data_IF_160062857046
#
_entry.id   IF_160062857046
#
_cell.length_a   1.000
_cell.length_b   1.000
_cell.length_c   1.000
_cell.angle_alpha   90.00
_cell.angle_beta   90.00
_cell.angle_gamma   90.00
#
_symmetry.space_group_name_H-M   'P 1'
#
loop_
_entity.id
_entity.type
_entity.pdbx_description
1 polymer ?
#
# COMPACT_ATOMS: atom_id res chain seq x y z
N UNK A 1 -12.70 -25.79 -1.15
CA UNK A 1 -13.29 -25.31 -0.99
C UNK A 1 -13.32 -24.93 0.63
N UNK A 2 -12.92 -23.34 1.72
CA UNK A 2 -12.62 -22.96 2.78
C UNK A 2 -14.14 -23.05 3.78
N UNK A 3 -13.77 -23.70 4.65
CA UNK A 3 -14.80 -24.14 5.30
C UNK A 3 -15.54 -22.53 6.06
N UNK A 4 -16.60 -22.28 5.79
CA UNK A 4 -17.10 -21.06 6.40
C UNK A 4 -17.58 -21.21 7.85
N UNK A 5 -17.39 -20.35 8.99
CA UNK A 5 -17.82 -20.52 10.42
C UNK A 5 -18.22 -19.41 10.50
N UNK A 6 -19.52 -19.75 10.98
CA UNK A 6 -20.15 -18.63 11.93
C UNK A 6 -20.04 -18.24 13.06
N UNK A 7 -20.02 -17.34 13.41
CA UNK A 7 -19.52 -16.80 14.93
C UNK A 7 -20.66 -15.53 15.69
N UNK A 8 -20.93 -15.50 17.11
CA UNK A 8 -21.59 -14.31 17.07
C UNK A 8 -20.53 -13.28 17.83
N UNK A 9 -20.84 -12.15 17.69
CA UNK A 9 -20.15 -10.79 18.27
C UNK A 9 -21.24 -9.75 18.90
N UNK A 10 -20.72 -9.22 20.07
CA UNK A 10 -21.36 -8.41 20.51
C UNK A 10 -20.79 -6.93 20.45
N UNK A 11 -21.94 -5.95 20.32
CA UNK A 11 -21.13 -4.67 20.03
C UNK A 11 -22.19 -3.71 20.45
N UNK A 12 -21.93 -2.35 20.87
CA UNK A 12 -22.68 -1.51 21.22
C UNK A 12 -23.58 -0.80 20.42
N UNK A 13 -24.84 -0.54 20.51
CA UNK A 13 -25.97 -0.31 19.37
C UNK A 13 -25.56 0.59 18.41
N UNK A 14 -25.30 2.07 19.07
CA UNK A 14 -24.35 3.13 18.30
C UNK A 14 -23.09 2.80 17.87
N UNK A 15 -22.38 1.69 18.08
CA UNK A 15 -21.51 1.26 17.11
C UNK A 15 -21.61 0.97 16.04
N UNK A 16 -22.49 -0.42 16.36
CA UNK A 16 -23.38 -1.18 15.42
C UNK A 16 -23.73 -0.20 14.32
N UNK A 17 -24.90 0.73 14.61
CA UNK A 17 -25.48 1.89 13.77
C UNK A 17 -24.55 2.83 12.67
N UNK A 18 -23.46 3.26 13.34
CA UNK A 18 -21.91 3.91 12.95
C UNK A 18 -21.53 2.72 11.64
N UNK A 19 -21.35 1.61 12.04
CA UNK A 19 -21.06 0.38 10.96
C UNK A 19 -22.14 0.37 9.99
N UNK A 20 -22.93 0.18 10.32
CA UNK A 20 -23.93 -0.17 9.42
C UNK A 20 -24.21 1.44 8.37
N UNK A 21 -24.03 2.14 8.76
CA UNK A 21 -23.67 3.39 7.47
C UNK A 21 -22.63 3.45 6.77
N UNK A 22 -21.98 3.15 7.64
CA UNK A 22 -20.51 3.29 6.43
C UNK A 22 -20.38 1.50 5.72
N UNK A 23 -20.99 0.42 5.74
CA UNK A 23 -21.48 -0.55 5.14
C UNK A 23 -22.41 0.20 3.73
N UNK A 24 -23.25 0.48 3.98
CA UNK A 24 -24.09 1.18 2.97
C UNK A 24 -23.13 2.13 2.15
N UNK A 25 -22.45 3.51 2.67
CA UNK A 25 -21.69 4.12 1.50
C UNK A 25 -20.62 3.05 1.30
N UNK A 26 -19.98 2.42 1.59
CA UNK A 26 -18.53 2.02 1.08
C UNK A 26 -19.75 0.37 0.04
N UNK A 27 -21.02 0.13 -0.41
CA UNK A 27 -21.62 -0.45 -1.08
C UNK A 27 -21.44 -1.71 -0.43
N UNK A 28 -20.90 -2.48 0.50
CA UNK A 28 -20.84 -4.10 1.05
C UNK A 28 -22.62 -4.59 0.96
N UNK A 29 -22.23 -5.49 -0.03
CA UNK A 29 -23.49 -6.60 0.09
C UNK A 29 -23.61 -6.93 1.27
N UNK A 30 -23.27 -7.25 2.43
CA UNK A 30 -23.48 -7.51 4.07
C UNK A 30 -22.44 -7.32 5.16
N UNK A 31 -22.93 -7.38 6.30
CA UNK A 31 -21.70 -6.98 7.43
C UNK A 31 -21.01 -8.06 7.28
N UNK A 32 -21.18 -9.15 6.54
CA UNK A 32 -20.03 -10.15 7.22
C UNK A 32 -19.00 -10.32 5.81
N UNK A 33 -19.04 -9.56 4.64
CA UNK A 33 -17.75 -8.98 4.09
C UNK A 33 -17.58 -8.06 4.48
N UNK A 34 -18.20 -6.81 5.07
CA UNK A 34 -17.07 -5.66 5.68
C UNK A 34 -16.28 -5.87 6.46
N UNK A 35 -16.69 -6.80 7.34
CA UNK A 35 -16.21 -7.21 8.83
C UNK A 35 -14.97 -8.08 8.04
N UNK A 36 -15.18 -8.97 7.19
CA UNK A 36 -13.59 -9.93 6.67
C UNK A 36 -13.03 -9.03 6.24
N UNK A 37 -13.14 -8.12 5.36
CA UNK A 37 -12.24 -7.30 4.77
C UNK A 37 -11.58 -5.87 5.66
N UNK A 38 -12.40 -5.41 7.06
CA UNK A 38 -11.34 -5.42 8.05
C UNK A 38 -10.66 -6.21 8.68
N UNK A 39 -10.61 -7.10 9.02
CA UNK A 39 -10.04 -8.55 9.35
C UNK A 39 -8.74 -8.60 8.64
N UNK A 40 -8.76 -8.69 6.96
CA UNK A 40 -8.05 -8.69 6.07
C UNK A 40 -7.09 -7.60 6.01
N UNK A 41 -7.41 -6.41 6.06
CA UNK A 41 -6.91 -5.33 5.97
C UNK A 41 -5.84 -4.91 7.65
N UNK A 42 -6.81 -5.32 8.54
CA UNK A 42 -5.93 -5.33 10.07
C UNK A 42 -4.60 -6.46 9.89
N UNK A 43 -4.86 -7.69 9.40
CA UNK A 43 -3.61 -8.69 9.07
C UNK A 43 -2.69 -8.50 8.59
N UNK A 44 -3.19 -7.62 7.20
CA UNK A 44 -1.98 -7.09 5.91
C UNK A 44 -0.97 -6.02 7.24
N UNK A 45 -1.92 -4.87 7.84
CA UNK A 45 -1.20 -3.92 8.70
C UNK A 45 -0.18 -4.73 9.60
N UNK A 46 -0.43 -5.68 10.11
CA UNK A 46 0.58 -6.56 10.86
C UNK A 46 1.70 -7.43 10.42
N UNK A 47 1.44 -7.95 9.27
CA UNK A 47 2.31 -8.25 8.16
C UNK A 47 3.59 -7.11 7.89
N UNK A 48 3.23 -6.00 7.86
CA UNK A 48 3.99 -4.62 7.52
C UNK A 48 4.68 -4.74 8.94
N UNK A 49 4.24 -4.86 9.84
CA UNK A 49 5.12 -4.61 11.66
C UNK A 49 6.08 -6.03 11.66
N UNK A 50 5.28 -6.84 11.57
CA UNK A 50 6.27 -8.48 11.93
C UNK A 50 6.44 -9.40 10.99
N UNK A 51 6.19 -8.77 9.90
CA UNK A 51 6.02 -10.14 8.73
C UNK A 51 7.69 -10.37 8.15
N UNK A 52 7.87 -11.20 7.32
CA UNK A 52 9.40 -11.69 7.28
C UNK A 52 9.58 -10.98 5.83
N UNK A 53 7.95 -10.80 5.05
CA UNK A 53 7.79 -10.24 3.04
C UNK A 53 6.63 -10.09 3.10
N UNK A 54 6.45 -8.78 2.65
CA UNK A 54 5.50 -8.29 1.86
C UNK A 54 5.66 -7.84 0.64
N UNK A 55 4.49 -7.74 -0.27
CA UNK A 55 4.52 -6.65 -1.43
C UNK A 55 3.63 -4.78 -1.25
N UNK A 56 3.98 -4.25 -2.47
CA UNK A 56 3.39 -2.96 -1.99
C UNK A 56 3.80 -1.98 -3.73
N UNK A 57 3.35 -0.85 -3.53
CA UNK A 57 3.33 0.23 -4.57
C UNK A 57 3.92 1.43 -3.86
N UNK A 58 5.05 2.09 -4.35
CA UNK A 58 5.39 2.91 -4.07
C UNK A 58 4.90 4.43 -5.41
N UNK A 59 4.12 5.02 -5.12
CA UNK A 59 3.73 6.21 -6.21
C UNK A 59 4.28 7.64 -6.00
N UNK A 60 4.91 7.96 -6.73
CA UNK A 60 5.56 9.37 -6.79
C UNK A 60 4.98 10.02 -8.02
N UNK A 61 4.63 11.43 -7.34
CA UNK A 61 5.19 12.59 -8.76
C UNK A 61 5.64 13.36 -8.69
N UNK A 62 7.09 13.51 -9.55
CA UNK A 62 7.86 14.95 -9.75
C UNK A 62 8.00 15.59 -10.39
N UNK A 63 8.75 16.63 -10.82
CA UNK A 63 8.83 17.75 -12.37
C UNK A 63 10.10 16.97 -12.61
N UNK A 64 10.13 16.64 -13.63
CA UNK A 64 11.31 15.81 -14.49
C UNK A 64 12.26 17.16 -15.21
N UNK A 65 12.05 18.35 -15.35
CA UNK A 65 13.01 19.25 -15.89
C UNK A 65 13.84 19.43 -14.58
N UNK A 66 13.54 18.79 -13.48
CA UNK A 66 14.28 19.41 -12.10
C UNK A 66 15.78 17.97 -12.38
N UNK A 67 16.87 19.11 -12.63
CA UNK A 67 18.38 18.68 -12.68
C UNK A 67 18.39 17.78 -11.53
N UNK A 68 19.39 16.52 -11.68
CA UNK A 68 19.77 15.51 -11.30
C UNK A 68 18.48 14.65 -10.53
N UNK A 69 17.41 15.49 -10.47
CA UNK A 69 16.39 14.75 -9.88
C UNK A 69 15.69 12.81 -10.34
N UNK A 70 16.05 12.89 -11.82
CA UNK A 70 16.08 11.41 -12.19
C UNK A 70 17.09 10.39 -12.15
N UNK A 71 18.12 10.82 -12.44
CA UNK A 71 19.46 10.14 -11.49
C UNK A 71 19.70 9.80 -10.10
N UNK A 72 19.12 10.76 -9.50
CA UNK A 72 19.22 10.38 -7.75
C UNK A 72 17.82 9.34 -7.51
N UNK A 73 16.95 9.49 -8.54
CA UNK A 73 15.85 8.38 -8.23
C UNK A 73 15.85 7.22 -8.66
N UNK A 74 16.77 7.57 -9.83
CA UNK A 74 17.32 5.98 -10.74
C UNK A 74 18.61 5.09 -9.52
N UNK A 75 19.36 5.93 -8.95
CA UNK A 75 20.10 5.49 -8.42
C UNK A 75 19.90 4.93 -7.00
N UNK A 76 19.21 5.56 -6.08
CA UNK A 76 18.12 4.39 -5.08
C UNK A 76 17.77 3.64 -5.44
N UNK A 77 16.78 3.88 -6.41
CA UNK A 77 16.45 2.75 -7.12
C UNK A 77 16.93 1.24 -7.05
N UNK A 78 18.08 1.50 -7.53
CA UNK A 78 19.45 0.46 -7.86
C UNK A 78 20.20 0.38 -6.91
N UNK A 79 19.65 0.72 -5.71
CA UNK A 79 20.52 0.60 -4.38
C UNK A 79 19.94 -0.40 -3.76
N UNK A 80 18.27 -0.57 -4.15
CA UNK A 80 17.27 -1.30 -3.44
C UNK A 80 16.49 -2.17 -4.56
N UNK A 81 17.53 -2.62 -5.41
CA UNK A 81 16.88 -3.61 -6.53
C UNK A 81 16.73 -4.74 -6.15
N UNK A 82 16.70 -5.17 -5.41
CA UNK A 82 16.49 -6.59 -4.56
C UNK A 82 14.90 -6.70 -3.94
N UNK A 83 14.16 -5.14 -3.83
CA UNK A 83 13.40 -5.00 -3.42
C UNK A 83 12.00 -4.86 -4.43
N UNK A 84 12.73 -4.40 -5.49
CA UNK A 84 11.91 -3.53 -7.21
C UNK A 84 11.95 -4.84 -7.84
N UNK A 85 9.96 -5.23 -8.05
CA UNK A 85 9.93 -5.81 -9.08
C UNK A 85 10.29 -5.40 -10.83
N UNK A 86 9.23 -4.22 -10.36
CA UNK A 86 9.19 -2.94 -11.59
C UNK A 86 9.04 -1.93 -11.21
N UNK A 87 8.72 -0.87 -12.43
CA UNK A 87 8.19 0.44 -12.10
C UNK A 87 7.95 0.88 -13.19
N UNK A 88 7.08 1.89 -13.51
CA UNK A 88 5.99 2.48 -14.25
C UNK A 88 6.07 3.39 -14.30
N UNK A 89 6.56 4.52 -15.91
CA UNK A 89 6.35 6.12 -15.63
C UNK A 89 5.47 6.49 -16.88
N UNK A 90 5.02 7.19 -15.90
CA UNK A 90 4.06 8.00 -17.01
C UNK A 90 4.17 9.52 -17.12
N UNK A 91 4.29 10.04 -18.17
CA UNK A 91 3.95 11.60 -18.42
C UNK A 91 2.61 12.11 -18.19
N UNK A 92 2.29 13.03 -16.93
CA UNK A 92 1.31 13.72 -16.64
C UNK A 92 0.98 14.82 -17.57
N UNK A 93 2.02 15.60 -17.74
CA UNK A 93 2.23 16.68 -18.40
C UNK A 93 3.50 17.11 -19.00
N UNK A 94 3.30 18.22 -19.25
CA UNK A 94 5.10 18.40 -19.80
C UNK A 94 6.23 18.46 -18.88
N UNK A 95 5.65 18.99 -17.66
CA UNK A 95 6.45 19.05 -16.53
C UNK A 95 6.66 17.43 -15.79
N UNK A 96 5.21 17.29 -15.30
CA UNK A 96 5.20 16.21 -14.13
C UNK A 96 5.50 14.69 -14.91
N UNK A 97 5.91 13.92 -13.96
CA UNK A 97 5.38 12.31 -14.09
C UNK A 97 5.18 11.61 -13.10
N UNK A 98 4.06 10.74 -13.13
CA UNK A 98 3.87 9.97 -12.08
C UNK A 98 4.75 8.83 -12.15
N UNK A 99 5.24 8.52 -11.26
CA UNK A 99 5.79 6.96 -11.61
C UNK A 99 5.26 5.54 -10.17
N UNK A 100 5.24 4.64 -10.51
CA UNK A 100 4.68 3.45 -9.74
C UNK A 100 5.49 2.38 -9.73
N UNK A 101 6.62 1.99 -8.51
CA UNK A 101 7.04 1.38 -8.31
C UNK A 101 6.47 0.42 -7.31
N UNK A 102 6.58 -1.24 -7.61
CA UNK A 102 6.09 -2.05 -7.51
C UNK A 102 7.23 -2.92 -6.62
N UNK A 103 6.79 -3.29 -5.62
CA UNK A 103 7.86 -4.08 -4.80
C UNK A 103 7.52 -5.20 -3.94
N UNK A 104 8.30 -6.10 -3.57
CA UNK A 104 8.55 -7.16 -2.44
C UNK A 104 9.85 -7.50 -1.63
N UNK A 105 9.71 -7.54 -0.27
CA UNK A 105 10.69 -7.71 0.50
C UNK A 105 9.96 -7.95 1.61
N UNK A 106 11.26 -7.26 2.70
CA UNK A 106 10.95 -7.34 4.20
C UNK A 106 10.32 -5.69 4.43
N UNK A 107 9.12 -5.33 5.27
CA UNK A 107 8.81 -4.54 5.24
C UNK A 107 9.56 -3.52 6.19
N UNK A 108 10.49 -3.32 6.55
CA UNK A 108 11.72 -2.50 6.99
C UNK A 108 12.27 -1.63 5.98
N UNK A 109 12.70 -2.80 5.16
CA UNK A 109 13.77 -2.06 3.82
C UNK A 109 12.94 -1.74 2.95
N UNK A 110 11.61 -1.74 2.91
CA UNK A 110 9.99 -1.40 1.64
C UNK A 110 9.88 0.14 1.71
N UNK A 111 10.05 -0.03 4.00
CA UNK A 111 9.38 1.41 4.14
C UNK A 111 10.59 2.46 3.82
N UNK A 112 12.18 1.70 4.14
CA UNK A 112 13.42 2.47 3.81
C UNK A 112 13.60 3.52 2.59
N UNK A 113 13.58 2.65 1.75
CA UNK A 113 13.23 2.91 0.19
C UNK A 113 11.89 3.67 -0.12
N UNK A 114 10.85 3.94 0.36
CA UNK A 114 10.09 4.74 -0.10
C UNK A 114 9.78 5.72 0.68
N UNK A 115 10.77 5.52 1.95
CA UNK A 115 10.78 6.89 2.81
C UNK A 115 12.34 8.13 1.72
N UNK A 116 13.07 6.81 1.73
CA UNK A 116 14.20 7.86 0.69
C UNK A 116 13.93 8.29 -0.47
N UNK A 117 12.79 7.89 -1.36
CA UNK A 117 12.84 8.50 -2.74
C UNK A 117 11.58 9.70 -2.37
N UNK A 118 10.75 9.42 -1.33
CA UNK A 118 9.45 10.67 -0.75
C UNK A 118 10.45 11.97 -0.26
N UNK A 119 11.72 11.43 0.62
CA UNK A 119 12.58 12.21 0.88
C UNK A 119 13.49 13.39 -0.09
N UNK A 120 13.18 12.46 -1.44
CA UNK A 120 14.50 13.35 -2.87
C UNK A 120 13.81 14.55 -3.04
N UNK A 121 14.75 15.43 -2.79
CA UNK A 121 14.67 16.84 -3.12
C UNK A 121 13.99 17.11 -4.74
N UNK A 122 12.68 17.27 -5.11
CA UNK A 122 12.40 17.59 -6.39
C UNK A 122 11.14 16.19 -6.47
N UNK A 123 10.59 15.74 -5.17
CA UNK A 123 9.16 15.01 -5.85
C UNK A 123 8.12 15.80 -4.71
N UNK A 124 7.37 15.98 -5.67
CA UNK A 124 5.95 16.48 -5.06
C UNK A 124 4.82 15.97 -4.55
N UNK A 125 5.03 14.73 -4.22
CA UNK A 125 4.42 13.79 -3.79
C UNK A 125 5.14 12.18 -3.38
N UNK A 126 4.88 11.31 -2.61
CA UNK A 126 5.06 10.28 -2.39
C UNK A 126 4.16 9.72 -1.45
N UNK A 127 3.75 8.30 -1.59
CA UNK A 127 3.16 7.70 -1.11
C UNK A 127 3.49 5.81 -1.00
N UNK A 128 3.16 5.06 -0.10
CA UNK A 128 3.41 4.05 -0.06
C UNK A 128 1.62 3.03 0.26
N UNK A 129 1.46 2.72 -0.56
CA UNK A 129 0.75 1.58 -0.47
C UNK A 129 1.10 0.47 -0.15
N UNK A 130 0.25 -0.02 1.05
CA UNK A 130 0.99 -1.45 1.73
C UNK A 130 0.22 -2.30 0.97
N UNK A 131 0.53 -3.66 0.95
CA UNK A 131 -0.59 -5.19 0.24
C UNK A 131 0.10 -6.72 1.00
N UNK A 132 -0.06 -7.55 0.64
CA UNK A 132 0.32 -8.95 0.74
C UNK A 132 0.83 -9.78 -0.05
N UNK A 133 1.89 -10.67 0.13
CA UNK A 133 1.91 -11.40 -0.93
C UNK A 133 1.05 -12.58 -1.13
N UNK A 134 -0.44 -12.22 -0.49
CA UNK A 134 -1.17 -13.47 -0.22
C UNK A 134 -1.52 -14.56 0.79
N UNK A 135 0.36 -14.93 0.83
CA UNK A 135 0.50 -16.10 1.77
C UNK A 135 -0.27 -16.50 2.91
N UNK A 136 -0.33 -15.17 3.83
CA UNK A 136 -0.30 -15.20 5.22
C UNK A 136 -2.28 -14.92 5.29
N UNK A 137 -2.84 -14.78 4.10
CA UNK A 137 -4.30 -14.43 4.27
C UNK A 137 -5.08 -15.66 3.50
N UNK A 138 -6.14 -16.27 4.20
CA UNK A 138 -7.59 -16.84 3.49
C UNK A 138 -8.21 -16.29 3.66
#
# INVERSE_FOLDING_TARGET
MSDIIRFGVSLEKELLEKFDRLIKEKKYPNRSEAIRDLIRENLVKREWVEGKEVAGAITLVFDHHKRELINTLTDIQHDFYQLIISSQHVHLDHDNCLEIIVVRGKPRGVKELADKLRATKGVKYGSLSIATTGKGLV
#
